data_IF_543429072194
#
_entry.id   IF_543429072194
#
_cell.length_a   1.000
_cell.length_b   1.000
_cell.length_c   1.000
_cell.angle_alpha   90.00
_cell.angle_beta   90.00
_cell.angle_gamma   90.00
#
_symmetry.space_group_name_H-M   'P 1'
#
loop_
_entity.id
_entity.type
_entity.pdbx_description
1 polymer ?
#
# COMPACT_ATOMS: atom_id res chain seq x y z
N UNK A 1 -13.76 -15.96 1.31
CA UNK A 1 -13.58 -15.57 2.08
C UNK A 1 -11.89 -14.81 2.53
N UNK A 2 -12.73 -13.39 2.56
CA UNK A 2 -11.86 -12.60 2.60
C UNK A 2 -11.92 -11.45 3.81
N UNK A 3 -12.30 -12.60 5.06
CA UNK A 3 -12.79 -11.80 6.11
C UNK A 3 -11.98 -10.38 6.48
N UNK A 4 -12.56 -9.20 6.28
CA UNK A 4 -12.56 -7.78 7.05
C UNK A 4 -11.18 -7.65 7.46
N UNK A 5 -10.26 -8.06 6.16
CA UNK A 5 -8.55 -7.44 6.65
C UNK A 5 -8.54 -5.87 6.34
N UNK A 6 -8.23 -5.26 7.68
CA UNK A 6 -7.98 -3.57 6.97
C UNK A 6 -6.89 -3.24 6.27
N UNK A 7 -7.06 -2.55 5.24
CA UNK A 7 -6.10 -1.74 4.33
C UNK A 7 -4.63 -2.00 5.20
N UNK A 8 -3.44 -2.20 4.73
CA UNK A 8 -2.08 -1.85 4.76
C UNK A 8 -1.77 -0.37 4.48
N UNK A 9 -1.49 0.16 5.45
CA UNK A 9 -0.47 1.34 5.06
C UNK A 9 0.69 1.52 4.60
N UNK A 10 1.02 1.67 3.42
CA UNK A 10 1.96 2.54 2.68
C UNK A 10 2.51 4.07 3.27
N UNK A 11 3.28 3.84 4.32
CA UNK A 11 3.97 5.75 4.20
C UNK A 11 5.50 6.01 3.53
N UNK A 12 5.34 6.48 2.63
CA UNK A 12 6.24 7.11 1.98
C UNK A 12 6.22 6.43 0.62
N UNK A 13 6.01 7.14 -0.86
CA UNK A 13 5.66 6.96 -2.45
C UNK A 13 7.26 6.86 -3.01
N UNK A 14 8.36 6.66 -2.33
CA UNK A 14 9.77 6.28 -3.21
C UNK A 14 9.34 5.14 -3.88
N UNK A 15 10.81 4.32 -4.26
CA UNK A 15 10.87 3.18 -5.15
C UNK A 15 10.52 2.02 -4.34
N UNK A 16 11.15 1.85 -3.14
CA UNK A 16 10.46 0.78 -2.07
C UNK A 16 8.96 0.67 -1.82
N UNK A 17 8.40 2.16 -1.60
CA UNK A 17 6.86 1.73 -1.17
C UNK A 17 6.23 1.76 -1.88
N UNK A 18 6.76 2.25 -3.35
CA UNK A 18 5.96 2.06 -4.77
C UNK A 18 5.65 0.73 -4.54
N UNK A 19 6.93 0.35 -4.68
CA UNK A 19 7.05 -1.21 -5.04
C UNK A 19 6.21 -2.59 -4.03
N UNK A 20 6.33 -2.11 -2.71
CA UNK A 20 5.41 -2.72 -1.82
C UNK A 20 4.34 -2.51 -2.14
N UNK A 21 3.31 -1.42 -2.28
CA UNK A 21 2.35 -1.07 -2.23
C UNK A 21 1.69 -2.31 -3.86
N UNK A 22 2.30 -2.53 -5.05
CA UNK A 22 2.34 -2.56 -6.17
C UNK A 22 2.03 -4.29 -5.81
N UNK A 23 3.07 -4.68 -4.86
CA UNK A 23 3.28 -6.18 -4.59
C UNK A 23 1.74 -6.37 -4.01
N UNK A 24 1.50 -5.67 -2.89
CA UNK A 24 0.64 -5.58 -2.07
C UNK A 24 -1.11 -6.19 -2.87
N UNK A 25 -0.81 -4.61 -3.85
CA UNK A 25 -1.99 -4.80 -4.55
C UNK A 25 -2.34 -6.50 -5.71
N UNK A 26 -1.56 -6.60 -5.94
CA UNK A 26 -1.04 -7.66 -7.15
C UNK A 26 -1.68 -8.72 -6.27
N UNK A 27 -1.46 -9.36 -5.18
CA UNK A 27 -1.85 -10.05 -4.52
C UNK A 27 -3.28 -10.25 -3.91
N UNK A 28 -4.02 -8.82 -4.58
CA UNK A 28 -5.42 -8.96 -3.56
C UNK A 28 -5.51 -8.62 -2.62
N UNK A 29 -4.51 -7.91 -2.02
CA UNK A 29 -4.60 -7.49 -0.65
C UNK A 29 -4.70 -5.92 -0.48
N UNK A 30 -5.70 -5.41 0.39
CA UNK A 30 -6.09 -4.08 0.19
C UNK A 30 -5.22 -3.17 0.94
N UNK A 31 -4.78 -2.44 0.12
CA UNK A 31 -3.70 -1.46 0.47
C UNK A 31 -3.61 -0.09 0.17
N UNK A 32 -3.57 0.99 0.71
CA UNK A 32 -3.03 2.41 0.73
C UNK A 32 -1.85 2.82 0.63
N UNK A 33 -1.52 3.80 -0.16
CA UNK A 33 -0.17 4.09 -0.10
C UNK A 33 0.31 5.62 -0.06
N UNK A 34 0.56 6.33 1.13
CA UNK A 34 0.41 7.98 1.29
C UNK A 34 2.01 8.23 0.93
N UNK A 35 2.10 9.39 -0.10
CA UNK A 35 2.94 9.94 -0.02
C UNK A 35 2.79 11.44 0.76
N UNK A 36 3.77 11.52 1.47
CA UNK A 36 4.55 12.34 2.72
C UNK A 36 4.87 13.91 1.95
N UNK A 37 5.68 13.63 0.63
CA UNK A 37 6.23 15.24 0.54
C UNK A 37 5.12 16.14 0.42
N UNK A 38 5.21 17.18 0.91
CA UNK A 38 4.06 17.84 0.71
C UNK A 38 4.25 18.76 -0.29
N UNK A 39 2.64 19.07 -1.05
CA UNK A 39 2.86 19.44 -2.47
C UNK A 39 2.75 21.07 -2.52
#
# INVERSE_FOLDING_TARGET
MTKDIAPVHVIGAGMAGSEAAWQLASAGCPVVLHEMRPL
#
